data_IF_567708528804
#
_entry.id   IF_567708528804
#
_cell.length_a   1.000
_cell.length_b   1.000
_cell.length_c   1.000
_cell.angle_alpha   90.00
_cell.angle_beta   90.00
_cell.angle_gamma   90.00
#
_symmetry.space_group_name_H-M   'P 1'
#
loop_
_entity.id
_entity.type
_entity.pdbx_description
1 polymer ?
#
# COMPACT_ATOMS: atom_id res chain seq x y z
N UNK A 1 -11.36 -25.40 7.32
CA UNK A 1 -12.49 -24.69 6.56
C UNK A 1 -11.52 -24.55 5.27
N UNK A 2 -12.40 -24.53 4.32
CA UNK A 2 -12.01 -24.32 2.76
C UNK A 2 -11.29 -22.41 3.16
N UNK A 3 -10.18 -22.15 2.31
CA UNK A 3 -9.67 -21.06 2.24
C UNK A 3 -10.93 -20.21 1.44
N UNK A 4 -11.65 -20.35 0.89
CA UNK A 4 -12.92 -19.71 -0.33
C UNK A 4 -13.78 -19.11 1.39
N UNK A 5 -14.19 -19.90 1.89
CA UNK A 5 -15.03 -19.73 2.90
C UNK A 5 -14.52 -18.59 3.94
N UNK A 6 -13.21 -18.96 4.31
CA UNK A 6 -12.72 -17.56 5.32
C UNK A 6 -12.77 -16.16 4.52
N UNK A 7 -12.32 -16.56 3.44
CA UNK A 7 -12.15 -15.14 2.72
C UNK A 7 -13.14 -14.44 2.27
N UNK A 8 -14.25 -15.28 2.50
CA UNK A 8 -16.07 -14.70 2.18
C UNK A 8 -16.08 -14.20 3.67
N UNK A 9 -15.68 -14.56 4.96
CA UNK A 9 -16.09 -14.02 5.85
C UNK A 9 -15.88 -12.68 6.11
N UNK A 10 -14.23 -12.74 6.25
CA UNK A 10 -13.10 -11.52 6.51
C UNK A 10 -13.71 -10.36 4.58
N UNK A 11 -14.23 -10.50 4.05
CA UNK A 11 -14.98 -9.63 3.34
C UNK A 11 -16.01 -9.43 3.99
N UNK A 12 -17.16 -9.77 4.26
CA UNK A 12 -18.17 -9.60 4.85
C UNK A 12 -17.96 -8.70 6.16
N UNK A 13 -16.67 -8.59 6.49
CA UNK A 13 -16.16 -7.41 7.79
C UNK A 13 -16.05 -6.43 6.61
N UNK A 14 -16.71 -4.74 6.75
CA UNK A 14 -16.05 -4.02 6.54
C UNK A 14 -15.00 -3.34 7.25
N UNK A 15 -13.84 -2.85 6.48
CA UNK A 15 -12.57 -2.30 7.03
C UNK A 15 -12.00 -1.02 6.52
N UNK A 16 -12.65 -0.27 5.86
CA UNK A 16 -12.15 0.81 5.50
C UNK A 16 -10.75 1.50 6.42
N UNK A 17 -9.76 1.97 5.96
CA UNK A 17 -8.84 2.47 6.25
C UNK A 17 -9.36 3.60 7.68
N UNK A 18 -9.02 3.51 8.73
CA UNK A 18 -9.43 3.93 10.52
C UNK A 18 -10.40 3.34 10.30
N UNK A 19 -11.20 2.55 10.43
CA UNK A 19 -12.26 1.68 10.84
C UNK A 19 -11.98 0.24 11.00
N UNK A 20 -10.81 -0.45 11.28
CA UNK A 20 -10.61 -1.96 11.10
C UNK A 20 -10.60 -2.56 12.63
N UNK A 21 -11.34 -1.60 13.32
CA UNK A 21 -11.43 -2.58 14.97
C UNK A 21 -11.85 -4.07 14.99
N UNK A 22 -13.40 -4.01 13.80
CA UNK A 22 -14.03 -5.38 13.60
C UNK A 22 -13.47 -6.56 13.22
N UNK A 23 -12.42 -5.67 11.89
CA UNK A 23 -11.93 -7.39 11.46
C UNK A 23 -10.55 -7.56 12.33
N UNK A 24 -9.91 -6.96 13.21
CA UNK A 24 -8.88 -7.11 14.05
C UNK A 24 -10.20 -8.23 15.00
N UNK A 25 -10.96 -7.76 15.78
CA UNK A 25 -11.98 -8.38 16.73
C UNK A 25 -12.21 -10.16 16.37
N UNK A 26 -12.46 -10.00 14.57
CA UNK A 26 -12.76 -11.44 14.39
C UNK A 26 -11.55 -12.29 13.90
N UNK A 27 -9.99 -11.58 13.85
CA UNK A 27 -8.78 -11.90 13.86
C UNK A 27 -8.78 -12.74 14.78
N UNK A 28 -8.64 -12.16 16.34
CA UNK A 28 -8.45 -12.42 17.76
C UNK A 28 -9.88 -13.40 17.94
N UNK A 29 -10.51 -13.43 17.36
CA UNK A 29 -11.89 -14.06 17.98
C UNK A 29 -11.45 -15.51 16.66
N UNK A 30 -11.45 -15.52 15.93
CA UNK A 30 -11.22 -16.80 15.08
C UNK A 30 -10.00 -17.50 15.55
N UNK A 31 -8.83 -17.11 16.06
CA UNK A 31 -7.60 -17.46 16.31
C UNK A 31 -8.19 -18.41 17.88
N UNK A 32 -8.72 -17.45 18.61
CA UNK A 32 -8.99 -18.15 19.61
C UNK A 32 -9.65 -19.32 19.69
N UNK A 33 -10.53 -19.19 18.99
CA UNK A 33 -11.59 -20.38 18.34
C UNK A 33 -11.59 -21.71 17.51
N UNK A 34 -10.16 -21.52 17.08
CA UNK A 34 -9.20 -22.38 16.81
C UNK A 34 -8.21 -23.48 17.76
N UNK A 35 -7.96 -24.16 16.87
CA UNK A 35 -6.31 -25.06 17.61
C UNK A 35 -5.20 -23.80 17.71
N UNK A 36 -4.90 -22.88 17.19
CA UNK A 36 -4.23 -22.03 17.32
C UNK A 36 -3.93 -21.86 18.75
N UNK A 37 -2.87 -22.56 19.78
CA UNK A 37 -1.99 -22.13 20.61
C UNK A 37 -1.10 -21.65 21.23
N UNK A 38 -0.59 -20.49 20.34
CA UNK A 38 -0.03 -19.44 20.18
C UNK A 38 -0.21 -18.07 20.50
N UNK A 39 0.29 -17.16 21.06
CA UNK A 39 -0.31 -16.03 21.56
C UNK A 39 -0.37 -14.61 20.42
N UNK A 40 -1.09 -13.57 20.82
CA UNK A 40 -1.29 -12.56 20.39
C UNK A 40 -0.67 -11.63 21.10
N UNK A 41 -0.53 -10.66 20.52
CA UNK A 41 0.01 -9.39 20.93
C UNK A 41 -1.06 -8.36 20.00
N UNK A 42 -2.00 -7.39 20.96
CA UNK A 42 -3.06 -6.56 19.72
C UNK A 42 -2.17 -4.92 20.63
N UNK A 43 -2.27 -3.91 19.82
CA UNK A 43 -2.39 -2.61 20.03
C UNK A 43 -3.19 -1.54 18.47
N UNK A 44 -2.40 -0.39 18.66
CA UNK A 44 -3.18 0.97 17.80
C UNK A 44 -2.66 0.21 16.31
N UNK A 45 -1.37 -0.63 15.95
CA UNK A 45 -1.15 -0.72 14.54
C UNK A 45 -1.49 -2.36 14.48
N UNK A 46 -2.39 -2.56 14.99
CA UNK A 46 -2.73 -3.74 14.36
C UNK A 46 -2.35 -5.52 15.41
N UNK A 47 -2.08 -6.47 14.93
CA UNK A 47 -1.79 -7.30 15.74
C UNK A 47 -1.02 -8.47 15.12
N UNK A 48 0.09 -8.76 15.84
CA UNK A 48 0.83 -9.94 15.86
C UNK A 48 0.44 -11.37 16.68
N UNK A 49 0.48 -12.41 15.86
CA UNK A 49 0.43 -13.64 15.86
C UNK A 49 1.61 -14.37 16.24
N UNK A 50 2.09 -15.62 17.14
CA UNK A 50 3.14 -16.50 16.89
C UNK A 50 3.10 -17.13 17.86
N UNK A 51 3.77 -18.33 17.47
CA UNK A 51 4.40 -19.26 19.20
C UNK A 51 5.37 -19.18 19.70
N UNK A 52 5.53 -18.71 20.83
CA UNK A 52 6.14 -18.95 21.77
C UNK A 52 7.50 -19.78 22.22
N UNK A 53 7.31 -20.48 21.94
CA UNK A 53 8.22 -21.64 21.55
C UNK A 53 9.00 -21.99 20.29
N UNK A 54 8.90 -21.04 19.59
CA UNK A 54 8.96 -20.90 17.80
C UNK A 54 10.71 -19.59 18.27
N UNK A 55 12.04 -20.70 17.12
CA UNK A 55 12.75 -19.27 16.99
C UNK A 55 12.43 -19.23 15.29
N UNK A 56 11.36 -18.15 15.02
CA UNK A 56 10.75 -17.70 13.93
C UNK A 56 11.87 -16.79 12.98
N UNK A 57 12.26 -16.76 11.78
CA UNK A 57 13.03 -16.13 11.27
C UNK A 57 12.24 -15.96 10.23
N UNK A 58 11.22 -16.18 10.11
CA UNK A 58 9.69 -15.77 9.00
C UNK A 58 8.52 -14.92 9.31
N UNK A 59 8.47 -13.90 8.91
CA UNK A 59 7.11 -13.23 9.42
C UNK A 59 5.95 -13.82 7.88
N UNK A 60 4.92 -13.42 8.40
CA UNK A 60 4.35 -13.21 7.39
C UNK A 60 3.39 -12.16 7.59
N UNK A 61 3.11 -10.67 6.86
CA UNK A 61 2.72 -9.74 7.00
C UNK A 61 1.95 -9.57 5.75
N UNK A 62 0.03 -8.87 6.62
CA UNK A 62 -0.89 -8.50 5.29
C UNK A 62 -1.45 -7.51 6.34
N UNK A 63 -2.20 -6.88 5.41
CA UNK A 63 -3.04 -5.44 5.68
C UNK A 63 -4.20 -5.35 5.88
N UNK A 64 -4.66 -4.92 7.36
CA UNK A 64 -5.95 -5.52 7.33
C UNK A 64 -7.35 -4.57 6.76
N UNK A 65 -6.84 -3.43 6.53
CA UNK A 65 -7.99 -1.73 5.84
C UNK A 65 -8.02 -2.62 4.34
N UNK A 66 -8.72 -1.68 3.90
CA UNK A 66 -9.18 -1.44 2.27
C UNK A 66 -9.83 -0.03 2.07
N UNK A 67 -9.53 0.34 0.78
CA UNK A 67 -9.76 1.61 0.22
C UNK A 67 -11.43 1.72 0.69
N UNK A 68 -11.93 2.92 -0.27
CA UNK A 68 -13.05 2.41 0.74
C UNK A 68 -14.24 1.84 -0.48
N UNK A 69 -15.21 1.74 -0.04
CA UNK A 69 -16.52 0.92 -0.57
C UNK A 69 -17.27 1.65 -1.52
N UNK A 70 -17.14 1.50 -2.76
CA UNK A 70 -17.83 2.30 -4.03
C UNK A 70 -19.42 1.57 -3.87
N UNK A 71 -20.41 2.24 -4.22
CA UNK A 71 -21.68 1.59 -4.28
C UNK A 71 -22.07 0.77 -5.17
N UNK A 72 -21.19 0.37 -5.96
CA UNK A 72 -21.80 -0.98 -6.41
C UNK A 72 -20.75 -2.80 -6.01
N UNK A 73 -20.95 -2.29 -5.14
CA UNK A 73 -20.41 -3.40 -4.51
C UNK A 73 -21.52 -4.65 -4.08
N UNK A 74 -21.55 -5.59 -5.86
CA UNK A 74 -22.33 -6.52 -5.29
C UNK A 74 -21.76 -7.94 -4.96
N UNK A 75 -22.05 -8.65 -3.40
CA UNK A 75 -21.58 -9.61 -3.18
C UNK A 75 -22.33 -10.68 -4.24
N UNK A 76 -21.80 -11.24 -4.98
CA UNK A 76 -22.20 -12.25 -5.88
C UNK A 76 -21.53 -13.78 -5.50
N UNK A 77 -22.37 -14.53 -4.26
CA UNK A 77 -21.76 -15.97 -4.58
C UNK A 77 -21.63 -16.71 -6.12
N UNK A 78 -20.35 -16.77 -6.11
CA UNK A 78 -19.88 -17.86 -7.71
C UNK A 78 -18.87 -18.40 -7.12
N UNK A 79 -19.57 -19.59 -7.16
CA UNK A 79 -18.76 -21.14 -6.70
C UNK A 79 -17.41 -21.17 -7.25
N UNK A 80 -16.86 -20.42 -7.92
CA UNK A 80 -15.64 -20.44 -8.99
C UNK A 80 -14.96 -19.13 -8.76
N UNK A 81 -15.45 -18.06 -8.08
CA UNK A 81 -14.98 -16.77 -7.27
C UNK A 81 -15.33 -16.12 -6.23
N UNK A 82 -14.52 -15.42 -5.83
CA UNK A 82 -14.51 -14.29 -4.51
C UNK A 82 -14.81 -13.31 -4.61
N UNK A 83 -15.73 -12.29 -4.23
CA UNK A 83 -15.89 -10.78 -4.84
C UNK A 83 -16.45 -9.74 -4.01
N UNK A 84 -15.54 -8.62 -4.00
CA UNK A 84 -16.04 -7.96 -2.80
C UNK A 84 -14.47 -7.19 -2.70
N UNK A 85 -15.04 -5.89 -1.92
CA UNK A 85 -13.69 -5.15 -1.68
C UNK A 85 -12.87 -5.76 -0.55
N UNK A 86 -11.54 -6.33 -0.93
CA UNK A 86 -10.02 -6.65 -0.07
C UNK A 86 -10.84 -7.86 -0.77
N UNK A 87 -11.11 -8.00 -1.96
CA UNK A 87 -10.97 -9.80 -2.14
C UNK A 87 -9.49 -10.27 -2.71
N UNK A 88 -8.90 -9.32 -3.63
CA UNK A 88 -7.54 -9.39 -4.48
C UNK A 88 -7.01 -8.95 -3.12
N UNK A 89 -6.85 -7.40 -2.30
CA UNK A 89 -6.23 -6.48 -1.71
C UNK A 89 -6.99 -6.52 -0.30
N UNK A 90 -6.61 -6.87 0.61
CA UNK A 90 -5.76 -8.46 0.72
C UNK A 90 -6.01 -8.90 1.28
N UNK A 91 -7.38 -9.17 1.71
CA UNK A 91 -7.99 -10.52 2.51
C UNK A 91 -8.03 -11.66 2.30
N UNK A 92 -7.85 -11.63 1.22
CA UNK A 92 -7.77 -13.54 0.77
C UNK A 92 -6.49 -13.72 1.13
N UNK A 93 -5.46 -12.60 1.26
CA UNK A 93 -3.75 -13.08 1.79
C UNK A 93 -4.18 -13.26 3.16
N UNK A 94 -4.91 -12.65 4.19
CA UNK A 94 -5.09 -12.60 5.46
C UNK A 94 -6.01 -14.01 5.62
N UNK A 95 -7.04 -14.47 4.81
CA UNK A 95 -7.24 -16.26 5.15
C UNK A 95 -5.92 -16.92 5.11
N UNK A 96 -4.64 -16.80 4.40
CA UNK A 96 -3.89 -18.02 4.01
C UNK A 96 -3.21 -17.64 5.36
N UNK A 97 -2.85 -16.48 6.06
CA UNK A 97 -1.92 -15.65 7.16
C UNK A 97 -3.03 -17.18 8.38
N UNK A 98 -4.03 -16.78 8.56
CA UNK A 98 -4.76 -17.43 9.46
C UNK A 98 -5.09 -18.91 9.44
N UNK A 99 -4.90 -19.54 8.01
CA UNK A 99 -5.29 -20.88 7.74
C UNK A 99 -3.41 -21.71 8.39
N UNK A 100 -2.47 -20.64 7.99
CA UNK A 100 -0.73 -21.30 8.04
C UNK A 100 -1.17 -21.23 9.43
N UNK A 101 -1.27 -20.46 10.71
CA UNK A 101 -1.39 -20.19 12.24
C UNK A 101 -2.13 -21.32 12.45
N UNK A 102 -3.11 -21.39 12.17
CA UNK A 102 -4.48 -22.45 12.82
C UNK A 102 -4.20 -24.14 12.24
N UNK A 103 -3.29 -24.23 11.02
CA UNK A 103 -2.73 -25.47 10.63
C UNK A 103 -1.21 -25.99 12.02
N UNK A 104 -1.31 -25.32 12.92
CA UNK A 104 0.07 -25.47 14.02
C UNK A 104 1.75 -25.17 13.00
N UNK A 105 1.73 -24.38 11.81
CA UNK A 105 3.10 -23.65 11.68
C UNK A 105 3.47 -23.08 12.51
N UNK A 106 4.20 -23.64 13.55
CA UNK A 106 4.83 -22.80 14.45
C UNK A 106 5.95 -21.66 14.13
N UNK A 107 6.82 -22.02 13.32
CA UNK A 107 8.20 -21.28 12.57
C UNK A 107 7.91 -19.98 11.85
N UNK A 108 6.79 -19.08 12.26
CA UNK A 108 5.94 -17.91 11.23
C UNK A 108 5.77 -17.26 12.51
N UNK A 109 6.02 -15.94 12.06
CA UNK A 109 4.94 -14.53 12.75
C UNK A 109 4.16 -13.86 11.91
N UNK A 110 3.08 -14.15 12.41
CA UNK A 110 2.20 -13.39 11.55
C UNK A 110 1.71 -12.01 12.23
N UNK A 111 1.93 -11.52 11.04
CA UNK A 111 1.69 -9.46 11.01
C UNK A 111 -0.12 -9.04 10.26
N UNK A 112 -0.39 -8.52 11.24
CA UNK A 112 -1.64 -8.27 10.75
C UNK A 112 -2.11 -6.62 11.21
N UNK A 113 -1.50 -5.71 10.22
CA UNK A 113 -1.39 -4.33 10.36
C UNK A 113 -2.74 -3.12 9.46
N UNK A 114 -2.75 -2.08 10.59
CA UNK A 114 -4.41 -1.42 9.94
C UNK A 114 -3.41 -0.33 9.18
N UNK A 115 -4.22 0.35 8.40
CA UNK A 115 -3.92 2.27 7.43
C UNK A 115 -2.95 1.78 6.66
N UNK A 116 -2.89 0.54 5.98
CA UNK A 116 -1.68 0.34 4.26
C UNK A 116 -2.19 1.46 3.33
N UNK A 117 -3.65 1.42 3.12
CA UNK A 117 -4.40 2.39 2.46
C UNK A 117 -4.54 4.08 2.34
N UNK A 118 -3.71 4.13 3.58
CA UNK A 118 -3.64 5.90 4.00
C UNK A 118 -2.72 6.00 3.67
N UNK A 119 -2.53 7.74 4.59
CA UNK A 119 -1.08 8.50 4.85
C UNK A 119 0.04 7.31 5.78
N UNK A 120 1.44 7.34 4.85
CA UNK A 120 2.49 6.74 5.56
C UNK A 120 2.28 6.91 7.18
N UNK A 121 2.04 8.14 7.60
CA UNK A 121 2.20 8.56 8.97
C UNK A 121 1.02 7.84 10.04
N UNK A 122 0.19 7.42 9.51
CA UNK A 122 -1.12 6.44 9.94
C UNK A 122 -0.94 4.77 10.05
N UNK A 123 0.01 4.29 9.50
CA UNK A 123 0.69 3.08 8.69
C UNK A 123 1.01 1.92 10.13
N UNK A 124 0.20 1.41 10.73
CA UNK A 124 0.08 0.23 11.85
C UNK A 124 1.31 0.03 12.03
N UNK A 125 2.26 -0.86 10.33
CA UNK A 125 3.16 -1.49 10.44
C UNK A 125 3.76 -0.85 11.41
N UNK A 126 4.60 0.81 10.63
CA UNK A 126 5.17 1.69 11.74
C UNK A 126 5.12 1.32 13.08
N UNK A 127 4.15 1.42 13.98
CA UNK A 127 3.46 0.81 15.47
C UNK A 127 4.33 -0.02 15.85
N UNK A 128 3.91 -1.00 14.70
CA UNK A 128 4.29 -2.39 15.04
C UNK A 128 6.51 -3.22 15.24
N UNK A 129 6.72 -2.41 14.02
CA UNK A 129 8.17 -2.14 13.73
C UNK A 129 9.19 -2.26 15.03
N UNK A 130 8.72 -1.50 16.25
CA UNK A 130 9.58 -1.52 16.98
C UNK A 130 9.83 -3.16 17.78
N UNK A 131 8.44 -3.27 17.83
CA UNK A 131 7.90 -4.59 18.90
C UNK A 131 8.47 -5.94 18.39
N UNK A 132 8.40 -6.00 16.65
CA UNK A 132 8.98 -6.59 15.87
C UNK A 132 10.55 -6.82 16.09
N UNK A 133 11.19 -5.83 15.80
CA UNK A 133 12.69 -5.76 16.46
C UNK A 133 13.24 -5.99 17.95
N UNK A 134 12.23 -5.66 18.62
CA UNK A 134 13.13 -6.52 20.11
C UNK A 134 12.77 -7.52 19.98
N UNK A 135 11.32 -7.97 20.32
CA UNK A 135 11.03 -9.49 20.40
C UNK A 135 11.29 -10.64 18.93
N UNK A 136 11.59 -10.51 18.42
CA UNK A 136 11.67 -11.34 16.80
C UNK A 136 12.88 -11.31 16.37
N UNK A 137 13.38 -12.18 16.05
CA UNK A 137 14.78 -12.27 15.11
C UNK A 137 14.69 -12.65 13.47
N UNK A 138 13.79 -11.57 12.53
CA UNK A 138 13.35 -12.04 11.62
C UNK A 138 14.00 -11.47 10.73
N UNK A 139 14.47 -12.80 9.88
CA UNK A 139 15.25 -13.12 8.61
C UNK A 139 14.77 -12.70 7.59
N UNK A 140 13.49 -12.70 7.30
CA UNK A 140 12.51 -12.75 5.91
C UNK A 140 11.33 -13.20 5.89
N UNK A 141 10.67 -12.09 5.41
CA UNK A 141 9.18 -11.45 5.78
C UNK A 141 8.40 -12.00 4.17
N UNK A 142 7.30 -12.48 4.35
CA UNK A 142 6.39 -12.75 2.61
C UNK A 142 5.27 -11.90 3.05
N UNK A 143 5.30 -10.90 2.24
CA UNK A 143 4.21 -9.99 2.42
C UNK A 143 3.23 -10.71 0.65
N UNK A 144 1.89 -10.66 1.27
CA UNK A 144 0.77 -11.55 1.01
C UNK A 144 -0.41 -10.09 0.35
N UNK A 145 0.36 -9.63 -0.69
CA UNK A 145 -0.18 -8.43 -1.17
C UNK A 145 -0.50 -9.57 -2.90
N UNK A 146 -1.35 -8.97 -3.63
CA UNK A 146 -1.77 -9.57 -5.09
C UNK A 146 -0.36 -9.00 -5.79
N UNK A 147 -0.16 -10.40 -6.24
CA UNK A 147 1.49 -10.08 -7.50
C UNK A 147 0.77 -11.19 -8.72
N UNK A 148 -0.55 -11.13 -8.73
CA UNK A 148 -1.03 -11.77 -9.90
C UNK A 148 -0.66 -13.70 -10.14
N UNK A 149 0.04 -14.07 -8.80
CA UNK A 149 0.42 -15.54 -8.89
C UNK A 149 1.48 -15.50 -8.84
N UNK A 150 2.47 -14.66 -8.93
CA UNK A 150 3.91 -14.65 -9.43
C UNK A 150 4.84 -14.57 -7.73
N UNK A 151 6.13 -15.03 -7.89
CA UNK A 151 7.08 -14.51 -6.27
C UNK A 151 7.42 -13.44 -6.96
N UNK A 152 7.81 -12.03 -6.37
CA UNK A 152 7.79 -10.93 -6.50
C UNK A 152 9.02 -10.78 -5.03
N UNK A 153 10.16 -10.10 -5.35
CA UNK A 153 11.84 -10.50 -4.99
C UNK A 153 11.92 -8.83 -4.15
N UNK A 154 11.62 -8.09 -3.47
CA UNK A 154 11.51 -6.51 -3.35
C UNK A 154 10.83 -5.57 -4.06
N UNK A 155 10.59 -4.14 -3.41
CA UNK A 155 9.53 -3.34 -3.69
C UNK A 155 10.74 -2.13 -4.02
N UNK A 156 9.97 -1.08 -4.47
CA UNK A 156 10.34 0.24 -4.88
C UNK A 156 9.44 0.94 -4.02
N UNK A 157 10.52 2.36 -3.62
CA UNK A 157 10.39 3.27 -2.73
C UNK A 157 9.53 4.24 -3.26
N UNK A 158 8.77 5.23 -2.55
CA UNK A 158 7.37 5.81 -3.32
C UNK A 158 7.97 7.32 -2.73
N UNK A 159 7.84 8.27 -3.73
CA UNK A 159 8.28 9.56 -3.11
C UNK A 159 7.06 10.53 -4.09
N UNK A 160 6.57 11.24 -3.52
CA UNK A 160 5.60 12.20 -4.09
C UNK A 160 6.24 13.44 -3.90
N UNK A 161 6.17 14.66 -4.76
CA UNK A 161 6.97 15.96 -5.03
C UNK A 161 5.49 17.00 -5.98
N UNK A 162 5.19 17.63 -5.08
CA UNK A 162 4.16 19.17 -5.46
C UNK A 162 5.31 19.57 -5.94
N UNK A 163 5.29 20.10 -7.55
CA UNK A 163 6.00 21.37 -8.19
C UNK A 163 4.97 22.15 -8.64
N UNK A 164 4.99 23.27 -8.09
CA UNK A 164 4.34 24.47 -8.42
C UNK A 164 5.51 25.40 -9.83
N UNK A 165 4.80 25.72 -10.53
CA UNK A 165 5.33 26.31 -11.76
C UNK A 165 4.72 27.86 -11.65
N UNK A 166 5.26 28.90 -10.84
CA UNK A 166 4.94 30.41 -11.32
C UNK A 166 4.89 30.75 -12.54
N UNK A 167 3.69 31.87 -12.62
CA UNK A 167 3.71 32.75 -13.84
C UNK A 167 3.39 33.68 -13.58
N UNK A 168 2.53 34.76 -14.05
CA UNK A 168 2.02 36.32 -14.24
C UNK A 168 0.54 35.89 -15.09
N UNK A 169 -0.15 36.43 -14.19
CA UNK A 169 -1.87 36.75 -14.76
C UNK A 169 -1.93 37.82 -15.84
N UNK A 170 -2.34 37.46 -17.24
CA UNK A 170 -3.01 38.38 -17.86
C UNK A 170 -4.35 37.28 -18.38
N UNK A 171 -4.93 38.72 -19.28
CA UNK A 171 -5.78 38.34 -20.32
C UNK A 171 -5.40 37.58 -21.30
N UNK A 172 -6.06 36.17 -21.75
CA UNK A 172 -5.44 35.90 -23.19
C UNK A 172 -5.28 36.48 -24.23
N UNK A 173 -6.24 37.73 -24.79
CA UNK A 173 -5.89 38.50 -25.97
C UNK A 173 -4.74 39.36 -25.58
N UNK A 174 -3.97 39.25 -24.35
CA UNK A 174 -2.84 40.02 -24.11
C UNK A 174 -1.71 39.24 -23.77
N UNK A 175 -1.18 37.99 -23.99
CA UNK A 175 -0.52 37.70 -23.50
C UNK A 175 0.59 37.95 -23.23
N UNK A 176 1.59 38.79 -24.11
CA UNK A 176 2.81 39.68 -23.74
C UNK A 176 2.94 40.22 -22.18
N UNK A 177 1.46 40.57 -21.72
CA UNK A 177 1.60 41.23 -20.72
C UNK A 177 1.91 40.39 -19.27
N UNK A 178 1.28 39.10 -19.64
CA UNK A 178 1.41 37.89 -18.48
C UNK A 178 2.58 36.91 -19.03
N UNK A 179 2.96 35.73 -18.03
CA UNK A 179 3.88 34.65 -18.39
C UNK A 179 2.76 33.60 -17.81
N UNK A 180 2.85 32.76 -18.93
CA UNK A 180 2.16 31.70 -19.06
C UNK A 180 2.75 30.16 -18.39
N UNK A 181 2.57 29.36 -17.33
CA UNK A 181 2.82 28.91 -16.37
C UNK A 181 2.52 27.36 -17.34
N UNK A 182 1.23 27.33 -17.74
CA UNK A 182 0.85 26.22 -18.65
C UNK A 182 2.10 26.11 -20.06
N UNK A 183 2.54 27.03 -20.22
CA UNK A 183 3.64 27.17 -21.60
C UNK A 183 4.94 26.51 -20.63
N UNK A 184 5.66 26.98 -19.95
CA UNK A 184 6.63 26.46 -18.79
C UNK A 184 6.48 25.43 -18.42
N UNK A 185 5.33 24.32 -18.55
CA UNK A 185 4.86 23.18 -18.34
C UNK A 185 5.66 21.71 -19.20
N UNK A 186 5.67 22.50 -20.33
CA UNK A 186 6.64 21.44 -21.32
C UNK A 186 7.82 21.20 -20.89
N UNK A 187 8.95 21.90 -20.21
CA UNK A 187 10.16 21.86 -20.12
C UNK A 187 9.75 20.29 -19.30
N UNK A 188 9.35 20.74 -18.22
CA UNK A 188 9.05 19.46 -17.45
C UNK A 188 8.69 18.49 -17.73
N UNK A 189 7.61 18.43 -18.90
CA UNK A 189 6.73 16.83 -19.11
C UNK A 189 7.89 16.50 -19.86
N UNK A 190 8.36 17.17 -20.77
CA UNK A 190 9.66 16.99 -21.67
C UNK A 190 10.77 16.12 -21.04
N UNK A 191 11.14 16.81 -20.02
CA UNK A 191 11.90 16.13 -18.57
C UNK A 191 11.57 14.68 -18.61
N UNK A 192 10.14 14.43 -18.03
CA UNK A 192 9.57 13.36 -17.39
C UNK A 192 9.26 12.10 -18.23
N UNK A 193 8.96 12.62 -19.67
CA UNK A 193 8.99 12.03 -20.99
C UNK A 193 10.04 10.90 -21.22
N UNK A 194 11.29 11.55 -21.25
CA UNK A 194 12.75 11.60 -21.26
C UNK A 194 13.02 10.70 -20.62
N UNK A 195 12.72 10.55 -19.43
CA UNK A 195 13.17 9.99 -17.67
C UNK A 195 12.22 8.75 -16.90
N UNK A 196 10.88 8.59 -18.13
CA UNK A 196 10.26 8.12 -17.33
C UNK A 196 10.19 6.75 -16.99
N UNK A 197 11.08 5.52 -17.43
CA UNK A 197 11.48 4.85 -17.22
C UNK A 197 12.78 4.22 -17.09
N UNK A 198 13.76 3.73 -15.46
CA UNK A 198 15.53 3.58 -16.19
C UNK A 198 15.22 2.18 -15.62
N UNK A 199 16.33 1.23 -16.16
CA UNK A 199 16.23 -0.17 -15.53
C UNK A 199 17.60 -0.33 -15.10
N UNK A 200 17.23 -0.79 -13.45
CA UNK A 200 18.46 -1.58 -12.92
C UNK A 200 18.26 -3.21 -12.27
N UNK A 201 20.00 -3.49 -12.21
CA UNK A 201 19.60 -4.75 -12.02
C UNK A 201 20.62 -5.30 -10.72
N UNK A 202 19.87 -5.32 -9.72
CA UNK A 202 19.97 -5.87 -8.29
C UNK A 202 20.06 -6.87 -8.20
N UNK A 203 21.36 -7.67 -7.32
CA UNK A 203 21.32 -8.81 -7.24
C UNK A 203 20.79 -10.43 -7.98
N UNK A 204 21.12 -9.42 -9.21
CA UNK A 204 20.07 -10.70 -10.60
C UNK A 204 18.43 -10.20 -10.41
N UNK A 205 18.34 -9.27 -9.61
CA UNK A 205 16.67 -8.88 -10.18
C UNK A 205 16.63 -7.52 -11.03
N UNK A 206 15.65 -7.48 -12.18
CA UNK A 206 15.56 -6.36 -12.43
C UNK A 206 14.45 -5.17 -11.87
N UNK A 207 14.95 -4.28 -11.78
CA UNK A 207 14.23 -3.38 -10.73
C UNK A 207 13.90 -2.26 -11.91
N UNK A 208 13.20 -1.44 -11.87
CA UNK A 208 12.24 -0.18 -12.98
C UNK A 208 11.69 0.87 -12.00
N UNK A 209 13.01 2.05 -11.96
CA UNK A 209 12.98 3.02 -11.51
C UNK A 209 12.06 3.91 -12.26
N UNK A 210 11.05 4.78 -11.45
CA UNK A 210 10.22 5.41 -12.54
C UNK A 210 9.61 6.31 -12.01
N UNK A 211 9.55 7.46 -12.62
CA UNK A 211 9.34 9.20 -12.57
C UNK A 211 7.95 9.32 -13.26
N UNK A 212 6.64 9.95 -12.70
CA UNK A 212 5.92 10.06 -13.94
C UNK A 212 4.73 11.13 -13.03
N UNK A 213 4.11 12.09 -14.15
CA UNK A 213 2.83 12.98 -12.73
C UNK A 213 2.00 12.28 -13.16
N UNK A 214 1.27 12.70 -11.92
CA UNK A 214 0.10 12.04 -11.53
C UNK A 214 -0.91 13.00 -11.61
N UNK A 215 -0.74 14.26 -11.10
CA UNK A 215 -1.77 15.40 -10.96
C UNK A 215 -1.63 16.23 -11.58
N UNK A 216 -2.49 17.40 -12.30
CA UNK A 216 -2.08 18.62 -12.69
C UNK A 216 -3.37 19.67 -12.47
N UNK A 217 -3.38 20.71 -12.03
CA UNK A 217 -4.19 21.60 -11.55
C UNK A 217 -4.18 22.90 -12.19
N UNK A 218 -4.83 23.80 -12.16
CA UNK A 218 -4.34 25.21 -12.38
C UNK A 218 -5.66 26.08 -13.47
N UNK A 219 -5.48 27.66 -13.33
CA UNK A 219 -6.37 28.20 -13.92
C UNK A 219 -7.82 28.43 -13.38
N UNK A 220 -8.28 29.38 -13.70
CA UNK A 220 -9.49 29.97 -13.16
C UNK A 220 -10.42 30.47 -14.10
N UNK A 221 -10.61 30.98 -15.28
CA UNK A 221 -11.18 30.90 -16.26
C UNK A 221 -10.38 30.77 -17.45
N UNK A 222 -11.50 30.77 -18.44
CA UNK A 222 -10.77 30.49 -19.73
C UNK A 222 -10.17 31.79 -20.91
N UNK A 223 -10.38 32.85 -19.93
CA UNK A 223 -10.24 33.81 -20.87
C UNK A 223 -8.96 34.74 -20.21
N UNK A 224 -8.31 33.90 -18.85
CA UNK A 224 -7.44 34.23 -18.01
C UNK A 224 -6.19 33.22 -18.12
N UNK A 225 -4.73 34.22 -18.42
CA UNK A 225 -3.26 33.22 -18.54
C UNK A 225 -3.36 32.86 -16.45
N UNK A 226 -3.10 32.05 -16.34
CA UNK A 226 -2.88 31.21 -14.59
C UNK A 226 -1.85 32.17 -14.27
N UNK A 227 -2.06 32.48 -12.53
CA UNK A 227 -0.72 33.11 -12.19
C UNK A 227 0.34 31.61 -11.42
N UNK A 228 -0.18 30.37 -11.60
CA UNK A 228 0.40 29.56 -11.52
C UNK A 228 -0.30 28.01 -11.79
N UNK A 229 0.56 27.10 -11.57
CA UNK A 229 0.03 25.60 -12.00
C UNK A 229 0.73 24.50 -11.00
N UNK A 230 0.00 23.71 -10.45
CA UNK A 230 0.81 22.64 -9.65
C UNK A 230 0.71 21.22 -10.76
N UNK A 231 1.71 20.88 -10.02
CA UNK A 231 2.10 19.39 -10.63
C UNK A 231 2.32 18.11 -9.55
N UNK A 232 1.66 17.36 -9.86
CA UNK A 232 2.36 16.33 -8.64
C UNK A 232 3.32 15.09 -9.34
N UNK A 233 4.30 14.83 -9.02
CA UNK A 233 5.19 13.98 -9.23
C UNK A 233 5.23 12.58 -8.55
N UNK A 234 4.80 11.38 -8.90
CA UNK A 234 5.20 10.34 -8.43
C UNK A 234 6.53 9.42 -8.53
N UNK A 235 7.71 9.45 -7.95
CA UNK A 235 8.82 8.60 -7.94
C UNK A 235 9.02 7.36 -7.27
N UNK A 236 9.44 6.23 -8.25
CA UNK A 236 9.31 5.30 -7.44
C UNK A 236 11.22 5.12 -7.82
N UNK A 237 11.67 4.44 -6.26
CA UNK A 237 13.04 5.04 -6.15
C UNK A 237 12.98 3.65 -5.83
N UNK A 238 14.73 2.89 -5.96
CA UNK A 238 15.32 1.41 -6.16
C UNK A 238 15.68 1.17 -4.36
N UNK A 239 15.49 0.18 -3.96
CA UNK A 239 15.53 -0.48 -2.58
C UNK A 239 16.57 -0.12 -2.38
N UNK A 240 17.82 -0.06 -3.22
CA UNK A 240 19.08 0.60 -2.63
C UNK A 240 18.86 2.04 -2.17
N UNK A 241 18.23 2.72 -1.85
CA UNK A 241 18.06 3.99 -2.01
C UNK A 241 17.21 4.16 -0.53
N UNK A 242 17.71 5.10 -0.02
CA UNK A 242 16.13 5.68 1.19
C UNK A 242 15.84 7.25 1.06
N UNK A 243 14.98 7.57 1.29
CA UNK A 243 14.08 8.90 0.82
C UNK A 243 14.57 10.06 0.90
N UNK A 244 15.95 10.20 1.90
CA UNK A 244 16.44 11.60 1.43
C UNK A 244 17.57 11.15 0.53
N UNK A 245 18.00 9.65 -0.17
CA UNK A 245 18.51 9.83 -1.34
C UNK A 245 17.85 9.95 -2.68
N UNK A 246 16.33 9.72 -2.98
CA UNK A 246 15.17 10.01 -3.89
C UNK A 246 14.76 11.59 -3.60
N UNK A 247 14.97 11.92 -2.61
CA UNK A 247 14.40 13.46 -2.96
C UNK A 247 15.40 14.49 -3.27
#
# INVERSE_FOLDING_TARGET
>A
MKLDKLTHELIAIESVTGDENKILDYIEQYLASSEFSGEIIRNNGGIIAYHPSSSSSTALVGHVDTVPIDNNQVFQEDLSKVYGRGSVDMKSGLAVMLEVLTNNFKDVVAVFYTAEEGPMVDNGLEILMPILNRDFNLEFAIILEPTDGEVQLGCLGSVNADLQINGKSAHSARPWMGENPILKMSEVINFIQDNEIEEHTIDGLLFKQVITATTISGGSANNVIPSHLNLNINFRFLPTQNESEAA
#
